data_IF_508716040984
#
_entry.id   IF_508716040984
#
_cell.length_a   1.000
_cell.length_b   1.000
_cell.length_c   1.000
_cell.angle_alpha   90.00
_cell.angle_beta   90.00
_cell.angle_gamma   90.00
#
_symmetry.space_group_name_H-M   'P 1'
#
loop_
_entity.id
_entity.type
_entity.pdbx_description
1 polymer ?
#
# COMPACT_ATOMS: atom_id res chain seq x y z
N UNK A 1 -68.26 10.53 -8.69
CA UNK A 1 -67.81 9.51 -8.29
C UNK A 1 -66.28 9.80 -8.77
N UNK A 2 -65.00 10.04 -8.54
CA UNK A 2 -64.00 10.17 -9.36
C UNK A 2 -63.11 9.42 -9.08
N UNK A 3 -63.51 7.75 -9.68
CA UNK A 3 -62.22 6.69 -8.94
C UNK A 3 -60.80 6.98 -9.56
N UNK A 4 -59.82 7.36 -8.90
CA UNK A 4 -58.30 7.52 -8.66
C UNK A 4 -58.21 6.12 -8.72
N UNK A 5 -57.67 5.85 -9.89
CA UNK A 5 -56.63 4.27 -9.54
C UNK A 5 -55.17 4.48 -9.73
N UNK A 6 -54.24 4.34 -8.64
CA UNK A 6 -53.34 4.42 -8.66
C UNK A 6 -52.36 3.07 -8.93
N UNK A 7 -51.95 3.09 -9.66
CA UNK A 7 -50.92 2.00 -10.36
C UNK A 7 -49.86 2.14 -9.81
N UNK A 8 -49.74 1.87 -8.68
CA UNK A 8 -48.47 1.28 -7.51
C UNK A 8 -47.83 0.44 -9.01
N UNK A 9 -47.03 0.49 -9.21
CA UNK A 9 -45.52 -0.07 -9.95
C UNK A 9 -44.27 -0.60 -9.64
N UNK A 10 -44.40 -1.42 -9.07
CA UNK A 10 -43.14 -1.99 -8.23
C UNK A 10 -42.57 -2.85 -8.56
N UNK A 11 -41.10 -2.67 -8.56
CA UNK A 11 -40.14 -3.72 -8.53
C UNK A 11 -39.54 -3.67 -10.18
N UNK A 12 -38.29 -3.01 -10.83
CA UNK A 12 -37.35 -3.82 -11.32
C UNK A 12 -36.01 -2.64 -11.47
N UNK A 13 -35.35 -2.58 -10.53
CA UNK A 13 -33.73 -1.58 -10.68
C UNK A 13 -32.94 -2.10 -9.22
N UNK A 14 -32.91 -3.62 -8.89
CA UNK A 14 -31.93 -3.72 -7.63
C UNK A 14 -30.72 -4.18 -8.64
N UNK A 15 -30.12 -2.74 -9.16
CA UNK A 15 -28.93 -3.08 -9.78
C UNK A 15 -28.04 -2.61 -9.29
N UNK A 16 -28.11 -2.22 -8.36
CA UNK A 16 -26.99 -0.97 -7.53
C UNK A 16 -26.51 -2.27 -6.15
N UNK A 17 -26.25 -2.88 -6.78
CA UNK A 17 -24.89 -4.38 -5.74
C UNK A 17 -24.39 -5.12 -6.46
N UNK A 18 -23.93 -4.82 -7.51
CA UNK A 18 -22.63 -5.02 -8.44
C UNK A 18 -21.61 -4.28 -7.79
N UNK A 19 -21.45 -3.80 -6.48
CA UNK A 19 -20.39 -3.13 -5.71
C UNK A 19 -19.07 -4.72 -6.02
N UNK A 20 -18.90 -4.69 -7.01
CA UNK A 20 -17.91 -6.06 -6.79
C UNK A 20 -17.01 -5.65 -6.28
N UNK A 21 -16.16 -6.01 -5.43
CA UNK A 21 -15.52 -6.16 -3.99
C UNK A 21 -13.94 -5.48 -4.95
N UNK A 22 -13.60 -3.85 -4.68
CA UNK A 22 -12.68 -3.08 -5.23
C UNK A 22 -11.41 -4.08 -5.13
N UNK A 23 -10.68 -4.93 -6.41
CA UNK A 23 -9.73 -5.09 -5.82
C UNK A 23 -8.89 -4.95 -5.36
N UNK A 24 -8.35 -5.53 -4.71
CA UNK A 24 -7.16 -4.88 -3.25
C UNK A 24 -6.05 -3.96 -4.28
N UNK A 25 -5.65 -2.92 -4.81
CA UNK A 25 -4.99 -2.45 -5.45
C UNK A 25 -3.23 -3.13 -5.39
N UNK A 26 -3.38 -3.53 -3.87
CA UNK A 26 -1.92 -4.31 -3.95
C UNK A 26 -1.91 -5.67 -4.09
N UNK A 27 -2.97 -6.63 -4.55
CA UNK A 27 -3.22 -7.94 -4.89
C UNK A 27 -2.02 -8.09 -5.25
N UNK A 28 -1.51 -7.86 -6.85
CA UNK A 28 -0.90 -8.41 -7.29
C UNK A 28 0.83 -8.35 -6.58
N UNK A 29 0.89 -7.00 -6.24
CA UNK A 29 2.43 -7.03 -5.40
C UNK A 29 2.57 -7.66 -4.53
N UNK A 30 1.22 -8.07 -3.49
CA UNK A 30 1.74 -8.80 -2.51
C UNK A 30 1.44 -10.39 -3.10
N UNK A 31 0.96 -10.43 -4.36
CA UNK A 31 1.36 -12.27 -5.05
C UNK A 31 2.57 -11.86 -5.19
N UNK A 32 3.74 -11.43 -5.83
CA UNK A 32 4.77 -11.25 -6.34
C UNK A 32 5.48 -11.36 -5.13
N UNK A 33 5.65 -11.02 -3.86
CA UNK A 33 6.05 -11.26 -2.62
C UNK A 33 5.83 -12.21 -1.91
N UNK A 34 4.30 -13.04 -2.08
CA UNK A 34 4.50 -14.00 -1.49
C UNK A 34 5.36 -15.83 -2.31
N UNK A 35 5.46 -14.96 -3.73
CA UNK A 35 5.93 -15.57 -4.33
C UNK A 35 7.56 -15.55 -4.66
N UNK A 36 8.07 -15.07 -3.78
CA UNK A 36 9.37 -14.43 -3.50
C UNK A 36 10.04 -13.85 -4.62
N UNK A 37 9.40 -13.08 -5.59
CA UNK A 37 9.66 -12.43 -6.48
C UNK A 37 9.79 -10.50 -6.00
N UNK A 38 10.49 -10.14 -4.86
CA UNK A 38 11.29 -9.27 -4.35
C UNK A 38 11.40 -8.34 -5.41
N UNK A 39 12.45 -7.95 -6.05
CA UNK A 39 12.57 -6.81 -7.26
C UNK A 39 10.90 -6.71 -7.63
N UNK A 40 10.37 -7.84 -8.43
CA UNK A 40 9.38 -7.54 -9.06
C UNK A 40 7.98 -6.78 -8.13
N UNK A 41 8.09 -7.34 -6.83
CA UNK A 41 6.82 -7.16 -5.96
C UNK A 41 7.34 -4.94 -5.49
N UNK A 42 8.56 -4.72 -5.51
CA UNK A 42 9.01 -3.71 -5.04
C UNK A 42 8.79 -2.84 -6.21
N UNK A 43 9.04 -3.47 -7.31
CA UNK A 43 8.16 -2.24 -8.70
C UNK A 43 7.13 -2.10 -8.95
N UNK A 44 5.98 -2.91 -8.46
CA UNK A 44 4.64 -3.05 -8.51
C UNK A 44 4.20 -2.04 -7.38
N UNK A 45 4.50 -2.07 -6.33
CA UNK A 45 4.16 -1.19 -5.03
C UNK A 45 5.23 0.18 -5.24
N UNK A 46 5.85 0.36 -5.96
CA UNK A 46 6.19 1.94 -6.47
C UNK A 46 5.41 2.41 -7.52
N UNK A 47 5.09 1.43 -8.57
CA UNK A 47 3.97 1.93 -9.41
C UNK A 47 2.57 2.14 -8.61
N UNK A 48 1.92 1.18 -7.39
CA UNK A 48 1.14 1.80 -6.91
C UNK A 48 1.17 3.33 -6.04
N UNK A 49 2.31 3.41 -5.77
CA UNK A 49 3.04 5.16 -5.11
C UNK A 49 2.55 5.65 -6.60
N UNK A 50 2.92 5.58 -7.16
CA UNK A 50 2.94 6.78 -8.49
C UNK A 50 1.60 6.64 -9.28
N UNK A 51 0.93 5.80 -8.73
CA UNK A 51 -0.59 6.44 -8.83
C UNK A 51 -1.48 6.66 -7.97
N UNK A 52 -0.85 7.07 -7.21
CA UNK A 52 -1.24 7.71 -6.07
C UNK A 52 -1.88 7.36 -4.59
N UNK A 53 -1.36 5.65 -5.05
CA UNK A 53 -1.62 5.26 -3.73
C UNK A 53 -0.95 5.19 -2.45
N UNK A 54 -1.05 6.37 -2.06
CA UNK A 54 -0.28 6.79 -1.00
C UNK A 54 -0.60 6.49 0.33
N UNK A 55 0.22 5.69 1.73
CA UNK A 55 -0.07 5.51 2.59
C UNK A 55 0.71 4.51 3.42
N UNK A 56 0.62 4.28 4.70
CA UNK A 56 1.95 3.83 5.50
C UNK A 56 1.96 2.23 5.27
N UNK A 57 0.53 1.59 4.69
CA UNK A 57 0.64 0.34 3.76
C UNK A 57 1.70 0.03 2.56
N UNK A 58 1.75 1.07 1.81
CA UNK A 58 2.20 1.11 0.69
C UNK A 58 3.82 1.01 0.64
N UNK A 59 3.97 2.11 1.94
CA UNK A 59 5.30 1.99 2.18
C UNK A 59 6.07 1.07 2.71
N UNK A 60 5.62 0.56 3.70
CA UNK A 60 5.99 -0.31 4.74
C UNK A 60 5.71 -2.07 3.36
N UNK A 61 4.95 -2.16 2.91
CA UNK A 61 4.96 -3.26 2.00
C UNK A 61 6.12 -3.24 0.43
N UNK A 62 6.67 -1.70 0.22
CA UNK A 62 7.84 -1.66 -0.64
C UNK A 62 9.21 -1.62 0.35
N UNK A 63 8.82 -1.41 1.10
CA UNK A 63 10.02 -1.45 2.10
C UNK A 63 10.37 -2.65 2.53
N UNK A 64 9.66 -3.51 2.64
CA UNK A 64 9.55 -4.97 3.05
C UNK A 64 10.41 -5.66 1.73
N UNK A 65 9.54 -5.46 0.08
CA UNK A 65 10.30 -5.92 -0.90
C UNK A 65 11.59 -5.39 -0.91
N UNK A 66 12.03 -4.75 -0.71
CA UNK A 66 13.21 -3.97 -0.86
C UNK A 66 14.36 -4.39 -0.10
N UNK A 67 13.62 -4.82 1.35
CA UNK A 67 14.44 -5.14 2.04
C UNK A 67 14.79 -6.74 1.89
N UNK A 68 14.15 -7.31 1.60
CA UNK A 68 13.84 -8.81 0.72
C UNK A 68 14.88 -8.78 -0.03
N UNK A 69 14.93 -7.83 -1.37
CA UNK A 69 15.63 -8.01 -2.41
C UNK A 69 16.92 -7.20 -2.25
N UNK A 70 17.55 -7.01 -0.93
CA UNK A 70 18.90 -6.74 -0.68
C UNK A 70 19.06 -4.95 -0.83
N UNK A 71 18.02 -4.02 -1.33
CA UNK A 71 17.97 -2.82 -1.19
C UNK A 71 17.93 -2.00 -0.12
N UNK A 72 18.55 -2.39 1.16
CA UNK A 72 18.69 -2.16 2.16
C UNK A 72 18.65 -0.46 2.39
N UNK A 73 19.26 0.40 1.70
CA UNK A 73 19.12 1.54 1.87
C UNK A 73 17.80 2.05 1.37
N UNK A 74 17.06 1.95 0.59
CA UNK A 74 16.24 2.28 0.20
C UNK A 74 14.72 1.64 1.07
N UNK A 75 15.10 0.51 1.37
CA UNK A 75 13.82 0.06 2.37
C UNK A 75 13.62 0.75 3.21
N UNK A 76 14.87 1.41 4.17
CA UNK A 76 15.04 1.98 5.71
C UNK A 76 14.02 3.48 4.84
N UNK A 77 14.60 3.78 4.26
CA UNK A 77 13.46 5.41 3.95
C UNK A 77 11.89 5.12 3.75
N UNK A 78 11.53 3.81 2.84
CA UNK A 78 10.36 3.60 2.36
C UNK A 78 9.71 2.72 4.40
N UNK A 79 10.30 2.03 5.25
CA UNK A 79 10.27 1.95 6.26
C UNK A 79 9.69 3.75 7.33
N UNK A 80 10.94 4.49 7.33
CA UNK A 80 10.96 5.56 8.18
C UNK A 80 9.80 6.40 7.17
N UNK A 81 9.03 6.55 6.23
CA UNK A 81 7.71 7.39 5.58
C UNK A 81 6.71 6.39 6.28
N UNK A 82 6.63 5.09 5.86
CA UNK A 82 5.48 4.56 7.03
C UNK A 82 5.33 4.97 8.23
N UNK A 83 6.73 4.63 8.75
CA UNK A 83 6.61 5.26 11.07
C UNK A 83 5.96 6.97 10.89
N UNK A 84 6.39 7.31 10.33
CA UNK A 84 5.60 9.06 10.10
C UNK A 84 4.34 8.68 10.06
N UNK A 85 3.40 8.16 9.34
CA UNK A 85 2.12 8.11 9.16
C UNK A 85 1.42 7.16 10.09
N UNK A 86 2.48 6.15 10.72
CA UNK A 86 1.75 5.48 11.50
C UNK A 86 3.24 5.05 12.91
N UNK A 87 2.72 6.23 13.51
CA UNK A 87 3.74 6.30 14.49
C UNK A 87 4.56 5.44 15.78
N UNK A 88 3.03 3.98 15.49
CA UNK A 88 2.85 3.44 16.77
C UNK A 88 2.53 2.30 16.32
N UNK A 89 2.82 1.93 15.01
CA UNK A 89 3.41 0.37 14.58
C UNK A 89 4.22 0.08 14.95
N UNK A 90 4.24 -1.60 15.43
CA UNK A 90 5.62 -2.62 16.14
C UNK A 90 5.83 -2.67 15.10
N UNK A 91 5.25 -3.00 13.73
CA UNK A 91 5.79 -4.30 13.04
C UNK A 91 6.66 -3.42 11.99
N UNK A 92 6.56 -2.15 11.58
CA UNK A 92 7.04 -1.02 10.91
C UNK A 92 8.51 -0.65 11.61
N UNK A 93 8.11 -0.12 12.81
CA UNK A 93 9.47 -0.16 14.06
C UNK A 93 9.95 -1.45 13.72
N UNK A 94 10.09 -2.09 14.10
CA UNK A 94 10.78 -3.98 14.55
C UNK A 94 11.44 -3.94 12.90
N UNK A 95 10.89 -3.31 11.88
CA UNK A 95 11.73 -3.90 10.58
C UNK A 95 12.56 -2.76 10.12
N UNK A 96 12.37 -1.53 10.91
CA UNK A 96 12.88 -0.22 10.37
C UNK A 96 14.19 -0.83 11.54
N UNK A 97 14.15 -1.19 12.80
CA UNK A 97 15.79 -1.54 13.40
C UNK A 97 16.28 -2.75 13.03
N UNK A 98 15.30 -3.65 12.66
CA UNK A 98 16.51 -4.75 11.77
C UNK A 98 16.98 -4.02 10.52
N UNK A 99 16.32 -3.68 9.77
CA UNK A 99 17.08 -2.99 8.43
C UNK A 99 18.48 -1.96 8.54
N UNK A 100 18.17 -1.38 9.63
CA UNK A 100 18.79 -0.53 10.44
C UNK A 100 20.79 -1.34 10.76
N UNK A 101 20.10 -2.38 11.59
CA UNK A 101 21.10 -3.03 11.90
C UNK A 101 21.97 -3.71 10.92
N UNK A 102 21.43 -3.99 9.74
CA UNK A 102 22.18 -4.76 8.48
C UNK A 102 22.84 -3.76 7.82
N UNK A 103 22.56 -2.56 7.88
CA UNK A 103 23.15 -1.48 7.37
C UNK A 103 24.75 -1.68 7.22
N UNK A 104 25.82 -1.80 6.49
CA UNK A 104 27.24 -2.29 6.66
C UNK A 104 27.86 -1.05 6.93
N UNK A 105 27.45 -0.11 6.27
CA UNK A 105 28.36 1.39 6.19
C UNK A 105 27.95 2.32 7.11
N UNK A 106 26.89 2.64 7.96
CA UNK A 106 27.08 3.28 8.86
C UNK A 106 26.41 5.25 8.45
N UNK A 107 26.13 5.29 7.10
CA UNK A 107 25.62 6.22 6.42
C UNK A 107 24.22 6.27 6.70
N UNK A 108 23.80 7.27 6.79
CA UNK A 108 22.20 8.39 6.47
C UNK A 108 21.49 7.37 5.44
N UNK A 109 20.56 6.59 5.46
CA UNK A 109 19.73 6.17 4.21
C UNK A 109 19.47 7.61 3.82
N UNK A 110 19.51 7.18 2.11
CA UNK A 110 18.89 8.22 1.04
C UNK A 110 17.81 8.84 1.60
N UNK A 111 17.71 9.97 1.66
CA UNK A 111 16.69 10.97 2.45
C UNK A 111 15.59 10.98 1.00
N UNK A 112 14.72 10.21 1.26
CA UNK A 112 13.61 10.05 0.03
C UNK A 112 12.67 11.58 -0.35
N UNK A 113 13.43 12.19 -1.30
CA UNK A 113 12.68 13.35 -1.54
C UNK A 113 11.42 13.86 -1.59
N UNK A 114 10.42 12.82 -1.33
CA UNK A 114 9.10 12.77 -1.84
C UNK A 114 9.13 12.36 -0.34
N UNK A 115 9.47 12.71 0.76
CA UNK A 115 9.22 12.12 2.19
C UNK A 115 8.42 13.74 2.71
N UNK A 116 9.33 14.96 2.25
CA UNK A 116 8.63 16.17 2.25
C UNK A 116 8.01 16.97 1.10
N UNK A 117 7.19 16.48 0.36
CA UNK A 117 6.37 16.76 -0.66
C UNK A 117 4.75 16.95 -0.01
N UNK A 118 4.56 17.97 1.32
CA UNK A 118 3.46 18.52 1.69
C UNK A 118 3.00 19.95 1.51
#
# INVERSE_FOLDING_TARGET
MRATVLALALIAASGAWAQGQAADPLAEANALYRDGKFAQAAAAYHEALDSGLDGPRVHYNLANGLYRDGQIGEAIAHYQAALISAPRDGDIRANLDRALGERPDGRPAPSASWIHAA
#
